data_IF_142771410420
#
_entry.id   IF_142771410420
#
_cell.length_a   1.000
_cell.length_b   1.000
_cell.length_c   1.000
_cell.angle_alpha   90.00
_cell.angle_beta   90.00
_cell.angle_gamma   90.00
#
_symmetry.space_group_name_H-M   'P 1'
#
loop_
_entity.id
_entity.type
_entity.pdbx_description
1 polymer ?
#
# COMPACT_ATOMS: atom_id res chain seq x y z
N UNK A 1 -20.03 24.73 4.93
CA UNK A 1 -19.16 23.77 4.49
C UNK A 1 -18.77 23.08 5.29
N UNK A 2 -18.12 23.09 6.82
CA UNK A 2 -17.60 22.96 7.32
C UNK A 2 -18.05 21.71 8.43
N UNK A 3 -19.15 21.19 8.48
CA UNK A 3 -20.23 20.47 9.00
C UNK A 3 -19.92 18.95 7.93
N UNK A 4 -20.08 18.76 6.91
CA UNK A 4 -19.86 17.48 6.43
C UNK A 4 -18.33 16.58 6.33
N UNK A 5 -17.67 17.87 5.89
CA UNK A 5 -15.99 17.27 6.35
C UNK A 5 -15.73 16.30 8.00
N UNK A 6 -16.25 17.77 8.94
CA UNK A 6 -16.47 16.84 10.23
C UNK A 6 -16.91 15.09 10.68
N UNK A 7 -18.10 15.47 9.56
CA UNK A 7 -19.07 14.21 9.94
C UNK A 7 -18.69 12.77 8.96
N UNK A 8 -17.67 13.02 7.99
CA UNK A 8 -16.73 12.50 7.39
C UNK A 8 -15.72 11.80 8.48
N UNK A 9 -15.20 12.72 8.92
CA UNK A 9 -13.99 12.19 9.38
C UNK A 9 -14.22 11.46 10.41
N UNK A 10 -15.35 11.95 11.22
CA UNK A 10 -15.89 11.04 12.47
C UNK A 10 -16.38 9.60 12.24
N UNK A 11 -17.17 9.21 10.62
CA UNK A 11 -17.24 8.05 10.29
C UNK A 11 -16.08 7.25 9.95
N UNK A 12 -14.72 7.70 9.67
CA UNK A 12 -13.33 7.18 9.66
C UNK A 12 -13.06 6.71 10.15
N UNK A 13 -12.81 7.75 11.14
CA UNK A 13 -12.16 7.60 12.89
C UNK A 13 -12.97 6.10 13.64
N UNK A 14 -14.56 5.98 13.33
CA UNK A 14 -14.80 5.22 13.92
C UNK A 14 -14.91 3.56 12.91
N UNK A 15 -14.53 3.60 12.21
CA UNK A 15 -14.19 2.68 11.09
C UNK A 15 -13.34 1.99 11.44
N UNK A 16 -12.05 2.61 11.69
CA UNK A 16 -10.44 2.06 12.33
C UNK A 16 -10.54 2.24 13.93
N UNK A 17 -11.78 2.07 14.54
CA UNK A 17 -11.18 1.98 16.07
C UNK A 17 -10.84 0.47 16.70
N UNK A 18 -11.06 -0.17 15.80
CA UNK A 18 -10.27 -1.91 16.35
C UNK A 18 -9.01 -2.18 15.75
N UNK A 19 -8.31 -0.83 15.24
CA UNK A 19 -7.40 -0.40 15.06
C UNK A 19 -6.25 -0.15 16.42
N UNK A 20 -5.41 -1.25 16.62
CA UNK A 20 -4.43 -0.98 18.19
C UNK A 20 -3.39 -0.04 17.78
N UNK A 21 -2.77 -0.31 16.63
CA UNK A 21 -1.76 0.63 16.23
C UNK A 21 -2.47 2.08 15.99
N UNK A 22 -2.56 2.93 16.57
CA UNK A 22 -2.95 4.42 16.66
C UNK A 22 -2.41 5.45 15.08
N UNK A 23 -1.32 5.14 15.25
CA UNK A 23 -0.33 5.83 13.96
C UNK A 23 -1.20 5.15 12.50
N UNK A 24 -1.27 3.68 12.18
CA UNK A 24 -1.94 3.34 11.63
C UNK A 24 -3.55 3.60 11.56
N UNK A 25 -4.15 3.72 12.56
CA UNK A 25 -5.59 3.90 12.11
C UNK A 25 -5.72 5.50 11.91
N UNK A 26 -5.29 6.59 12.19
CA UNK A 26 -5.32 7.79 11.48
C UNK A 26 -4.28 7.47 9.69
N UNK A 27 -3.45 7.35 9.91
CA UNK A 27 -3.05 7.04 8.67
C UNK A 27 -4.05 6.18 7.28
N UNK A 28 -4.48 5.42 7.98
CA UNK A 28 -6.15 4.50 7.29
C UNK A 28 -6.84 5.72 6.98
N UNK A 29 -7.45 6.56 7.91
CA UNK A 29 -8.38 7.24 7.90
C UNK A 29 -8.03 8.19 7.31
N UNK A 30 -6.92 8.99 7.08
CA UNK A 30 -6.56 10.04 6.13
C UNK A 30 -6.29 9.70 4.93
N UNK A 31 -5.81 8.50 4.45
CA UNK A 31 -5.94 8.04 3.17
C UNK A 31 -7.26 7.85 2.81
N UNK A 32 -8.00 7.26 3.33
CA UNK A 32 -9.47 7.38 2.80
C UNK A 32 -9.94 8.71 2.47
N UNK A 33 -9.87 10.11 2.99
CA UNK A 33 -10.04 11.24 2.69
C UNK A 33 -9.52 11.48 1.67
N UNK A 34 -8.08 11.32 1.49
CA UNK A 34 -7.27 11.76 0.02
C UNK A 34 -7.80 11.14 -0.79
N UNK A 35 -8.06 9.43 -1.02
CA UNK A 35 -8.54 9.06 -2.39
C UNK A 35 -9.96 9.84 -2.76
N UNK A 36 -11.39 10.30 -1.70
CA UNK A 36 -12.19 11.29 -1.80
C UNK A 36 -11.70 12.34 -2.90
N UNK A 37 -10.32 12.80 -2.76
CA UNK A 37 -9.70 13.57 -3.45
C UNK A 37 -9.11 13.57 -4.49
N UNK A 38 -8.67 12.22 -4.78
CA UNK A 38 -8.11 11.84 -5.99
C UNK A 38 -6.80 11.23 -5.78
N UNK A 39 -6.14 10.59 -4.90
CA UNK A 39 -5.15 9.99 -4.44
C UNK A 39 -5.36 8.97 -5.26
N UNK A 40 -4.38 7.76 -5.86
CA UNK A 40 -4.30 6.68 -6.59
C UNK A 40 -4.53 6.02 -5.32
N UNK A 41 -5.36 4.66 -5.83
CA UNK A 41 -5.36 3.77 -4.28
C UNK A 41 -4.02 2.99 -3.94
N UNK A 42 -3.13 3.01 -5.55
CA UNK A 42 -1.44 1.98 -5.57
C UNK A 42 -0.55 3.20 -5.03
N UNK A 43 -1.03 4.43 -4.77
CA UNK A 43 0.22 5.15 -3.97
C UNK A 43 -0.64 5.14 -2.35
N UNK A 44 -1.48 4.69 -2.04
CA UNK A 44 -1.30 3.98 -0.60
C UNK A 44 -0.39 3.94 0.12
N UNK A 45 0.17 3.97 1.32
CA UNK A 45 1.29 3.40 1.86
C UNK A 45 0.63 2.94 3.84
N UNK A 46 -0.97 2.49 3.45
CA UNK A 46 -1.61 1.61 4.02
C UNK A 46 -2.02 0.50 3.18
N UNK A 47 -3.10 -0.40 4.06
CA UNK A 47 -4.02 -1.41 3.47
C UNK A 47 -4.94 -0.89 3.88
N UNK A 48 -6.50 -0.26 3.42
CA UNK A 48 -7.04 -0.36 4.11
C UNK A 48 -8.21 -1.92 4.10
N UNK A 49 -7.94 -2.83 3.06
CA UNK A 49 -8.48 -3.95 3.37
C UNK A 49 -7.64 -4.83 4.59
N UNK A 50 -6.48 -4.86 4.29
CA UNK A 50 -5.77 -5.95 5.31
C UNK A 50 -5.96 -4.92 6.92
N UNK A 51 -6.10 -3.64 6.99
CA UNK A 51 -5.99 -3.00 8.08
C UNK A 51 -4.32 -2.70 8.31
N UNK A 52 -3.90 -2.79 7.79
CA UNK A 52 -1.87 -2.98 7.65
C UNK A 52 -1.35 -1.65 6.81
N UNK A 53 0.04 -1.56 7.61
CA UNK A 53 0.97 -0.92 6.70
C UNK A 53 1.22 -1.74 5.09
N UNK A 54 1.37 -0.96 4.22
CA UNK A 54 1.40 -1.59 3.10
C UNK A 54 2.73 -2.83 3.19
N UNK A 55 3.47 -2.02 3.56
CA UNK A 55 4.86 -3.10 3.59
C UNK A 55 4.79 -3.84 4.02
N UNK A 56 3.71 -4.08 5.28
CA UNK A 56 3.62 -5.73 5.71
C UNK A 56 2.69 -6.62 5.39
N UNK A 57 1.41 -6.14 4.50
CA UNK A 57 1.11 -6.97 3.21
C UNK A 57 0.78 -7.02 2.47
N UNK A 58 1.85 -6.58 1.34
CA UNK A 58 2.32 -6.25 -0.15
C UNK A 58 2.26 -7.63 -0.52
N UNK A 59 2.89 -8.76 0.44
CA UNK A 59 3.21 -9.84 -0.10
C UNK A 59 1.60 -10.87 -0.90
N UNK A 60 0.63 -10.31 -0.19
CA UNK A 60 -0.57 -11.15 -0.09
C UNK A 60 -0.91 -10.71 -1.89
N UNK A 61 -1.59 -11.78 -2.41
CA UNK A 61 -2.28 -12.61 -3.74
C UNK A 61 -2.99 -11.40 -3.80
N UNK A 62 -3.91 -10.76 -2.98
CA UNK A 62 -4.98 -9.69 -3.39
C UNK A 62 -4.13 -8.16 -3.65
N UNK A 63 -2.94 -8.34 -3.69
CA UNK A 63 -2.03 -6.78 -4.45
C UNK A 63 -1.38 -7.53 -5.44
N UNK A 64 -1.86 -8.22 -6.15
CA UNK A 64 -1.47 -8.73 -7.43
C UNK A 64 -2.71 -8.34 -8.35
N UNK A 65 -2.50 -7.24 -9.62
CA UNK A 65 -3.21 -6.67 -10.66
C UNK A 65 -2.69 -6.81 -11.67
N UNK A 66 -3.00 -8.24 -12.63
CA UNK A 66 -2.20 -7.64 -13.85
C UNK A 66 -2.65 -6.67 -14.88
N UNK A 67 -3.62 -6.11 -14.92
CA UNK A 67 -4.02 -5.12 -15.29
C UNK A 67 -2.96 -4.05 -15.65
N UNK A 68 -3.19 -3.50 -14.83
CA UNK A 68 -1.89 -2.25 -14.29
C UNK A 68 -0.72 -2.80 -14.29
N UNK A 69 -0.78 -3.77 -13.92
CA UNK A 69 0.95 -4.67 -13.96
C UNK A 69 1.53 -4.39 -12.28
N UNK A 70 0.67 -4.07 -11.01
CA UNK A 70 1.10 -3.70 -10.07
C UNK A 70 1.65 -5.21 -9.15
N UNK A 71 2.76 -5.95 -9.12
CA UNK A 71 3.43 -7.42 -8.98
C UNK A 71 2.86 -8.37 -9.60
N UNK A 72 2.94 -7.90 -10.88
CA UNK A 72 3.32 -8.44 -12.13
C UNK A 72 4.05 -8.25 -12.88
N UNK A 73 4.59 -9.64 -13.49
CA UNK A 73 5.49 -9.92 -15.27
C UNK A 73 4.81 -10.15 -16.20
N UNK A 74 4.99 -9.80 -17.15
CA UNK A 74 4.29 -9.64 -18.34
C UNK A 74 4.56 -10.12 -19.13
N UNK A 75 5.88 -10.48 -18.97
CA UNK A 75 6.61 -11.46 -19.75
C UNK A 75 6.52 -12.79 -19.82
N UNK A 76 6.79 -13.28 -18.42
CA UNK A 76 6.39 -14.72 -17.71
C UNK A 76 4.79 -15.03 -17.56
N UNK A 77 4.04 -13.85 -17.87
CA UNK A 77 2.64 -13.82 -17.07
C UNK A 77 2.28 -14.58 -15.50
N UNK A 78 3.20 -13.86 -14.40
CA UNK A 78 3.09 -14.77 -13.14
C UNK A 78 3.01 -13.09 -12.59
N UNK A 79 2.53 -13.95 -11.23
CA UNK A 79 2.76 -13.01 -10.24
C UNK A 79 4.03 -12.48 -9.60
N UNK A 80 4.52 -11.47 -9.62
CA UNK A 80 5.93 -11.16 -8.98
C UNK A 80 6.04 -10.96 -7.73
N UNK A 81 7.06 -11.81 -6.99
CA UNK A 81 7.74 -11.36 -5.54
C UNK A 81 7.99 -9.97 -5.25
N UNK A 82 7.47 -9.62 -4.04
CA UNK A 82 7.85 -8.41 -3.40
C UNK A 82 8.60 -9.09 -2.29
N UNK A 83 10.06 -8.63 -1.61
CA UNK A 83 10.87 -8.69 -0.64
C UNK A 83 10.62 -7.33 0.07
N UNK A 84 10.39 -7.80 1.16
CA UNK A 84 10.58 -6.16 1.92
C UNK A 84 11.68 -6.59 3.36
N UNK A 85 12.87 -6.39 3.68
CA UNK A 85 13.57 -5.75 4.56
C UNK A 85 13.24 -4.80 5.53
N UNK A 86 12.60 -5.05 7.02
CA UNK A 86 12.08 -3.98 7.30
C UNK A 86 13.50 -3.25 8.21
N UNK A 87 14.37 -3.76 8.73
CA UNK A 87 15.89 -3.62 9.40
C UNK A 87 16.33 -2.71 8.17
N UNK A 88 16.83 -3.23 7.24
CA UNK A 88 17.74 -2.34 5.96
C UNK A 88 16.76 -1.25 5.46
N UNK A 89 15.44 -1.19 5.49
CA UNK A 89 14.83 -0.85 4.39
C UNK A 89 14.88 -1.04 2.89
N UNK A 90 15.50 -2.11 2.46
CA UNK A 90 14.97 -2.74 1.17
C UNK A 90 14.44 -3.64 0.66
N UNK A 91 13.63 -2.76 -0.73
CA UNK A 91 12.50 -3.13 -1.13
C UNK A 91 12.96 -3.98 -2.43
N UNK A 92 12.43 -4.99 -3.26
CA UNK A 92 13.08 -5.80 -4.34
C UNK A 92 11.37 -6.11 -4.67
N UNK A 93 11.53 -6.18 -6.20
CA UNK A 93 11.07 -6.92 -6.72
C UNK A 93 11.23 -7.76 -7.71
N UNK A 94 10.86 -9.10 -7.80
CA UNK A 94 11.45 -10.20 -8.56
C UNK A 94 10.36 -11.30 -9.42
N UNK A 95 10.59 -11.13 -10.88
CA UNK A 95 9.86 -12.47 -10.92
C UNK A 95 10.21 -13.71 -10.70
N UNK A 96 9.54 -14.35 -10.65
CA UNK A 96 10.02 -16.03 -9.66
C UNK A 96 10.25 -17.04 -11.39
N UNK A 97 9.87 -16.57 -12.09
CA UNK A 97 10.22 -17.25 -13.08
C UNK A 97 11.89 -16.56 -13.80
N UNK A 98 11.72 -15.37 -14.48
CA UNK A 98 12.56 -14.91 -15.10
C UNK A 98 13.83 -14.18 -14.58
N UNK A 99 13.78 -14.36 -12.68
CA UNK A 99 14.17 -13.59 -12.06
C UNK A 99 14.95 -12.02 -12.19
N UNK A 100 13.90 -11.15 -13.48
CA UNK A 100 14.26 -10.04 -13.53
C UNK A 100 13.00 -9.22 -13.02
N UNK A 101 13.27 -7.73 -12.70
CA UNK A 101 12.62 -6.61 -12.19
C UNK A 101 11.48 -6.64 -13.16
N UNK A 102 10.02 -6.34 -12.62
CA UNK A 102 8.91 -7.10 -13.83
C UNK A 102 8.58 -5.11 -14.07
N UNK A 103 7.92 -4.96 -15.36
CA UNK A 103 7.42 -3.64 -15.21
C UNK A 103 7.81 -2.22 -14.47
N UNK A 104 9.39 -1.67 -15.03
CA UNK A 104 9.43 -0.27 -13.81
C UNK A 104 8.46 0.38 -13.52
N UNK A 105 7.48 0.72 -14.28
CA UNK A 105 6.88 1.76 -12.96
C UNK A 105 6.03 1.53 -12.50
N UNK A 106 5.42 0.39 -11.98
CA UNK A 106 4.41 -0.32 -11.09
C UNK A 106 5.66 -0.80 -10.18
N UNK A 107 6.42 -0.90 -10.36
CA UNK A 107 7.96 -1.36 -9.53
C UNK A 107 8.46 -0.43 -8.71
N UNK A 108 8.51 0.58 -9.55
CA UNK A 108 8.83 2.09 -8.57
C UNK A 108 8.05 2.55 -7.66
N UNK A 109 6.55 2.29 -7.89
CA UNK A 109 5.34 2.35 -7.32
C UNK A 109 5.32 1.49 -6.15
N UNK A 110 5.97 0.35 -6.29
CA UNK A 110 5.30 -0.67 -5.00
C UNK A 110 6.69 -0.16 -4.05
N UNK A 111 7.76 0.25 -4.86
CA UNK A 111 9.18 0.55 -4.11
C UNK A 111 8.95 1.80 -3.23
N UNK A 112 8.41 2.44 -3.73
CA UNK A 112 8.02 3.74 -3.18
C UNK A 112 6.66 4.09 -2.12
N UNK A 113 5.79 3.21 -2.38
CA UNK A 113 5.09 3.10 -1.15
C UNK A 113 5.45 1.87 -0.24
N UNK A 114 5.81 1.39 -0.14
CA UNK A 114 6.62 0.47 0.76
C UNK A 114 7.53 1.09 1.64
N UNK A 115 8.52 1.97 0.90
CA UNK A 115 9.11 2.94 1.67
C UNK A 115 8.41 3.48 2.58
N UNK A 116 7.40 5.01 2.11
CA UNK A 116 6.96 5.51 2.56
C UNK A 116 6.39 5.20 4.04
N UNK A 117 5.83 3.69 4.01
CA UNK A 117 5.33 2.95 4.69
C UNK A 117 6.16 2.87 5.97
N UNK A 118 7.16 1.95 5.87
CA UNK A 118 8.05 1.74 6.93
C UNK A 118 8.64 3.12 6.91
N UNK A 119 8.96 4.09 6.85
CA UNK A 119 9.02 5.53 7.62
C UNK A 119 7.90 6.19 8.20
N UNK A 120 6.51 5.55 8.05
CA UNK A 120 5.18 6.50 8.93
C UNK A 120 5.71 5.33 9.63
N UNK A 121 5.61 3.69 9.64
CA UNK A 121 5.67 3.17 10.43
C UNK A 121 6.66 3.59 12.13
N UNK A 122 7.53 3.74 11.69
CA UNK A 122 8.25 3.82 12.06
C UNK A 122 9.31 5.01 12.96
N UNK A 123 8.36 6.34 12.18
CA UNK A 123 8.44 7.56 12.99
C UNK A 123 7.35 7.84 14.24
#
# INVERSE_FOLDING_TARGET
MSTTTQHRQAIDDQRYADVRDRRLAAALAAEDAAETEGLDPLERMTCGLHRKWIHRCVHSALHVIPVTGHRWCRDCATAADVMVDELTGEIRVTCPRCRRTPNPRATKQIVRTCRASLSAASA
#
